data_IF_884730983547
#
_entry.id   IF_884730983547
#
_cell.length_a   1.000
_cell.length_b   1.000
_cell.length_c   1.000
_cell.angle_alpha   90.00
_cell.angle_beta   90.00
_cell.angle_gamma   90.00
#
_symmetry.space_group_name_H-M   'P 1'
#
loop_
_entity.id
_entity.type
_entity.pdbx_description
1 polymer ?
#
# COMPACT_ATOMS: atom_id res chain seq x y z
N UNK A 1 -5.89 -16.60 19.67
CA UNK A 1 -4.78 -17.20 18.98
C UNK A 1 -3.36 -17.07 18.88
N UNK A 2 -2.58 -18.22 18.79
CA UNK A 2 -1.30 -18.08 18.24
C UNK A 2 -0.92 -18.03 16.99
N UNK A 3 -0.32 -16.99 17.08
CA UNK A 3 0.32 -16.30 15.65
C UNK A 3 1.92 -16.07 15.47
N UNK A 4 2.75 -16.48 15.04
CA UNK A 4 4.24 -15.87 14.54
C UNK A 4 4.16 -14.96 13.29
N UNK A 5 4.91 -13.95 13.73
CA UNK A 5 4.88 -12.61 13.39
C UNK A 5 6.44 -12.67 12.65
N UNK A 6 6.56 -12.27 11.40
CA UNK A 6 8.24 -12.48 11.05
C UNK A 6 8.01 -10.85 9.85
N UNK A 7 9.10 -9.94 10.50
CA UNK A 7 9.54 -9.08 10.22
C UNK A 7 8.62 -7.55 11.17
N UNK A 8 8.91 -7.15 12.22
CA UNK A 8 9.04 -6.16 12.74
C UNK A 8 8.79 -4.55 12.88
N UNK A 9 9.27 -4.32 11.47
CA UNK A 9 9.29 -2.67 10.99
C UNK A 9 7.63 -2.09 11.32
N UNK A 10 7.52 -0.77 11.20
CA UNK A 10 6.51 0.09 11.24
C UNK A 10 5.19 -0.62 11.21
N UNK A 11 5.49 -1.47 10.66
CA UNK A 11 3.30 -1.60 10.07
C UNK A 11 3.39 -3.08 10.47
N UNK A 12 4.85 -3.93 10.57
CA UNK A 12 4.61 -5.33 11.73
C UNK A 12 4.66 -4.80 13.20
N UNK A 13 5.04 -4.40 13.38
CA UNK A 13 5.31 -4.10 14.62
C UNK A 13 3.87 -3.53 15.44
N UNK A 14 3.11 -2.33 14.62
CA UNK A 14 1.73 -1.84 15.05
C UNK A 14 0.46 -3.37 14.91
N UNK A 15 1.01 -4.13 13.55
CA UNK A 15 -0.09 -5.55 13.38
C UNK A 15 -0.05 -6.24 14.62
N UNK A 16 1.53 -6.18 15.33
CA UNK A 16 1.56 -6.80 16.98
C UNK A 16 0.77 -5.98 18.19
N UNK A 17 0.89 -4.91 17.99
CA UNK A 17 0.42 -4.13 19.14
C UNK A 17 -0.72 -4.46 19.12
N UNK A 18 -1.64 -4.64 18.20
CA UNK A 18 -2.85 -4.71 17.71
C UNK A 18 -3.30 -5.69 17.96
N UNK A 19 -2.39 -6.44 17.61
CA UNK A 19 -3.49 -8.68 17.78
C UNK A 19 -3.27 -8.77 19.18
N UNK A 20 -2.14 -8.52 20.02
CA UNK A 20 -1.42 -8.50 21.15
C UNK A 20 -3.17 -7.89 22.21
N UNK A 21 -3.21 -6.59 21.99
CA UNK A 21 -4.15 -5.82 22.50
C UNK A 21 -5.71 -6.29 22.52
N UNK A 22 -5.26 -7.31 21.42
CA UNK A 22 -7.16 -8.15 21.20
C UNK A 22 -6.55 -9.63 21.38
N UNK A 23 -6.05 -9.88 22.66
CA UNK A 23 -6.28 -10.88 23.20
C UNK A 23 -5.31 -12.36 22.52
N UNK A 24 -4.13 -12.01 21.21
CA UNK A 24 -3.87 -12.69 20.76
C UNK A 24 -2.43 -12.75 20.95
N UNK A 25 -2.21 -14.35 21.20
CA UNK A 25 -0.31 -14.55 21.66
C UNK A 25 0.37 -14.37 20.23
N UNK A 26 1.20 -13.52 20.43
CA UNK A 26 2.26 -13.31 19.41
C UNK A 26 3.83 -13.84 19.63
N UNK A 27 4.32 -14.41 18.81
CA UNK A 27 5.43 -14.93 18.42
C UNK A 27 5.91 -14.04 17.68
N UNK A 28 7.21 -13.87 17.95
CA UNK A 28 7.60 -12.38 16.64
C UNK A 28 8.72 -12.83 16.26
N UNK A 29 9.36 -12.52 15.12
CA UNK A 29 11.01 -12.09 15.06
C UNK A 29 10.94 -11.33 14.10
N UNK A 30 12.45 -10.70 13.92
CA UNK A 30 12.93 -9.57 13.29
C UNK A 30 14.52 -10.16 13.13
N UNK A 31 15.05 -9.82 11.96
CA UNK A 31 16.42 -9.77 11.89
C UNK A 31 17.60 -8.69 12.82
N UNK A 32 16.68 -8.21 13.51
CA UNK A 32 16.88 -6.86 14.19
C UNK A 32 16.83 -7.58 15.48
N UNK A 33 17.96 -7.92 16.63
CA UNK A 33 17.36 -8.44 18.04
C UNK A 33 16.96 -6.77 18.57
N UNK A 34 16.93 -5.68 18.65
CA UNK A 34 16.72 -4.59 19.39
C UNK A 34 15.35 -4.45 19.17
N UNK A 35 14.89 -4.24 17.76
CA UNK A 35 13.16 -4.56 17.68
C UNK A 35 12.50 -5.74 18.20
N UNK A 36 13.24 -6.74 17.94
CA UNK A 36 12.56 -7.73 18.94
C UNK A 36 12.48 -7.62 20.27
N UNK A 37 13.52 -7.16 21.22
CA UNK A 37 13.48 -7.31 22.16
C UNK A 37 12.54 -5.73 22.95
N UNK A 38 12.46 -4.56 21.93
CA UNK A 38 11.50 -3.37 22.61
C UNK A 38 10.41 -4.10 22.37
N UNK A 39 10.22 -4.64 21.13
CA UNK A 39 8.40 -5.26 21.14
C UNK A 39 7.57 -6.26 22.09
N UNK A 40 8.53 -7.09 22.38
CA UNK A 40 8.49 -7.97 23.32
C UNK A 40 8.30 -7.57 24.46
N UNK A 41 9.11 -6.28 25.47
CA UNK A 41 8.60 -5.58 26.40
C UNK A 41 7.75 -4.66 26.77
N UNK A 42 7.28 -4.18 25.55
CA UNK A 42 5.95 -3.40 25.06
C UNK A 42 4.98 -4.28 25.16
N UNK A 43 5.03 -5.79 24.65
CA UNK A 43 3.66 -5.79 24.28
C UNK A 43 3.31 -7.58 24.69
N UNK A 44 4.24 -7.70 25.34
CA UNK A 44 4.20 -9.45 26.04
C UNK A 44 4.17 -10.58 25.08
N UNK A 45 4.33 -9.73 23.91
CA UNK A 45 4.88 -10.95 22.63
C UNK A 45 6.27 -12.11 22.81
N UNK A 46 6.72 -13.08 22.52
CA UNK A 46 7.04 -14.20 23.16
C UNK A 46 8.20 -13.49 21.62
N UNK A 47 9.58 -13.28 22.07
CA UNK A 47 10.59 -13.00 21.22
C UNK A 47 11.93 -14.87 20.41
N UNK A 48 11.43 -14.83 19.60
CA UNK A 48 12.42 -15.38 19.03
C UNK A 48 13.77 -15.39 18.25
N UNK A 49 14.65 -16.34 18.33
CA UNK A 49 16.13 -15.49 18.05
C UNK A 49 16.34 -16.25 16.29
N UNK A 50 15.89 -17.12 15.90
CA UNK A 50 15.34 -17.56 15.03
C UNK A 50 13.84 -18.09 14.11
N UNK A 51 13.82 -18.76 12.58
CA UNK A 51 12.40 -18.72 12.53
C UNK A 51 12.17 -20.36 12.76
N UNK A 52 13.20 -21.06 13.06
CA UNK A 52 13.31 -22.26 13.52
C UNK A 52 13.09 -22.27 15.12
N UNK A 53 13.09 -21.81 15.54
CA UNK A 53 12.78 -20.90 17.46
C UNK A 53 11.65 -20.17 17.08
N UNK A 54 11.11 -19.82 16.33
CA UNK A 54 9.71 -19.25 16.13
C UNK A 54 8.78 -20.32 15.82
N UNK A 55 8.83 -21.07 15.07
CA UNK A 55 8.24 -22.12 14.70
C UNK A 55 8.12 -23.43 15.69
N UNK A 56 9.43 -23.45 16.54
CA UNK A 56 8.70 -24.87 17.63
C UNK A 56 8.41 -24.22 18.96
N UNK A 57 8.13 -22.92 19.25
CA UNK A 57 7.33 -22.45 20.51
C UNK A 57 6.64 -22.18 20.44
N UNK A 58 5.79 -22.79 18.97
CA UNK A 58 4.28 -22.61 18.36
C UNK A 58 3.31 -23.97 18.37
N UNK A 59 2.31 -23.70 18.81
CA UNK A 59 1.70 -25.37 18.53
C UNK A 59 0.74 -25.28 17.29
N UNK A 60 0.99 -26.70 16.70
CA UNK A 60 0.43 -26.62 15.43
C UNK A 60 -1.27 -27.16 15.90
N UNK A 61 -1.95 -26.54 14.54
CA UNK A 61 -1.37 -26.02 12.96
C UNK A 61 -1.35 -24.55 13.40
N UNK A 62 0.25 -24.26 13.12
CA UNK A 62 0.66 -22.60 13.05
C UNK A 62 0.32 -21.83 11.99
N UNK A 63 0.26 -20.70 12.46
CA UNK A 63 -0.33 -19.41 11.32
C UNK A 63 1.00 -18.44 11.51
N UNK A 64 1.98 -18.30 10.42
CA UNK A 64 2.97 -17.16 10.25
C UNK A 64 2.69 -16.49 9.33
N UNK A 65 2.52 -14.92 9.81
CA UNK A 65 2.25 -13.86 8.77
C UNK A 65 3.87 -13.02 9.25
N UNK A 66 3.87 -12.77 7.52
CA UNK A 66 4.91 -12.22 7.02
C UNK A 66 5.09 -11.06 6.91
N UNK A 67 5.62 -9.85 7.01
CA UNK A 67 5.35 -8.33 7.23
C UNK A 67 6.54 -7.66 6.00
N UNK A 68 7.53 -8.13 5.39
CA UNK A 68 8.90 -8.64 4.70
C UNK A 68 8.51 -7.67 3.70
N UNK A 69 10.21 -6.99 2.86
CA UNK A 69 10.27 -6.86 2.14
C UNK A 69 9.47 -8.02 1.08
N UNK A 70 8.74 -7.43 -0.60
CA UNK A 70 8.55 -8.20 -1.06
C UNK A 70 9.53 -8.92 -2.63
N UNK A 71 8.89 -9.79 -2.79
CA UNK A 71 10.12 -10.63 -3.78
C UNK A 71 10.75 -11.45 -3.10
N UNK A 72 12.23 -10.68 -3.57
CA UNK A 72 13.12 -12.05 -2.95
C UNK A 72 13.46 -12.56 -1.27
N UNK A 73 13.53 -11.28 -0.92
CA UNK A 73 13.20 -11.29 0.74
C UNK A 73 12.17 -12.40 1.03
N UNK A 74 10.80 -12.04 0.82
CA UNK A 74 9.61 -12.88 1.21
C UNK A 74 9.80 -14.24 0.60
N UNK A 75 10.19 -14.54 -0.96
CA UNK A 75 10.98 -15.38 -1.30
C UNK A 75 11.77 -16.59 -0.14
N UNK A 76 12.86 -16.20 -0.02
CA UNK A 76 13.72 -16.46 1.59
C UNK A 76 13.46 -17.20 2.42
N UNK A 77 12.39 -15.80 3.06
CA UNK A 77 11.60 -16.50 4.31
C UNK A 77 10.53 -17.14 4.21
N UNK A 78 9.54 -17.62 2.98
CA UNK A 78 9.33 -19.01 2.87
C UNK A 78 9.73 -20.27 1.96
N UNK A 79 10.75 -19.94 1.38
CA UNK A 79 11.97 -21.17 1.70
C UNK A 79 12.47 -21.59 2.61
N UNK A 80 13.03 -20.80 3.73
CA UNK A 80 13.70 -20.88 5.32
C UNK A 80 12.25 -21.70 5.96
N UNK A 81 11.15 -21.21 6.11
CA UNK A 81 9.99 -22.05 7.02
C UNK A 81 9.82 -22.89 6.16
N UNK A 82 9.90 -23.39 4.61
CA UNK A 82 8.96 -24.68 4.40
C UNK A 82 9.12 -25.97 4.72
N UNK A 83 10.42 -26.05 4.88
CA UNK A 83 11.24 -27.28 5.96
C UNK A 83 10.30 -27.79 7.56
N UNK A 84 10.97 -26.41 8.06
CA UNK A 84 10.20 -26.44 9.98
C UNK A 84 8.68 -26.56 9.76
N UNK A 85 7.95 -26.15 8.50
CA UNK A 85 6.57 -26.24 8.94
C UNK A 85 6.09 -27.52 8.31
N UNK A 86 4.72 -28.08 8.90
CA UNK A 86 3.79 -29.42 8.74
C UNK A 86 2.56 -29.44 7.90
N UNK A 87 2.07 -30.41 7.01
CA UNK A 87 0.56 -30.32 6.91
C UNK A 87 -0.28 -29.40 7.93
N UNK A 88 -1.20 -28.69 7.28
CA UNK A 88 -2.01 -27.94 8.15
C UNK A 88 -2.15 -26.69 8.63
N UNK A 89 -0.30 -26.11 8.51
CA UNK A 89 0.22 -25.24 8.87
C UNK A 89 0.50 -23.74 7.80
N UNK A 90 -0.08 -22.94 8.13
CA UNK A 90 -0.37 -21.45 7.04
C UNK A 90 0.37 -20.47 7.18
N UNK A 91 1.21 -19.94 6.00
CA UNK A 91 1.63 -18.57 5.53
C UNK A 91 0.89 -17.89 5.08
N UNK A 92 0.95 -16.33 6.13
CA UNK A 92 0.28 -15.53 5.14
C UNK A 92 1.30 -14.29 4.66
N UNK A 93 1.24 -14.19 3.99
CA UNK A 93 1.84 -12.86 3.04
C UNK A 93 1.11 -11.43 3.63
N UNK A 94 1.40 -10.78 4.55
CA UNK A 94 1.04 -9.59 4.27
C UNK A 94 1.66 -7.97 3.80
N UNK A 95 2.78 -8.21 2.86
CA UNK A 95 3.84 -7.31 2.15
C UNK A 95 2.87 -7.12 0.82
N UNK A 96 3.40 -6.08 0.47
CA UNK A 96 3.12 -5.53 -0.85
C UNK A 96 3.68 -6.71 -2.14
N UNK A 97 3.44 -7.90 -2.17
CA UNK A 97 3.80 -8.75 -2.91
C UNK A 97 3.39 -8.63 -4.52
N UNK A 98 3.57 -9.20 -5.67
CA UNK A 98 3.16 -9.07 -6.71
C UNK A 98 2.05 -10.43 -6.81
N UNK A 99 1.19 -10.40 -7.02
CA UNK A 99 0.00 -11.63 -7.65
C UNK A 99 0.65 -12.80 -7.84
N UNK A 100 0.99 -12.54 -9.16
CA UNK A 100 1.48 -13.81 -9.86
C UNK A 100 3.09 -14.90 -8.68
N UNK A 101 3.62 -13.53 -7.98
CA UNK A 101 4.40 -14.57 -6.98
C UNK A 101 3.71 -15.52 -5.49
N UNK A 102 2.55 -14.76 -5.30
CA UNK A 102 1.72 -15.37 -4.42
C UNK A 102 0.74 -16.59 -5.05
N UNK A 103 0.46 -16.81 -6.28
CA UNK A 103 0.21 -18.10 -6.53
C UNK A 103 1.16 -18.96 -7.24
N UNK A 104 2.47 -18.77 -7.06
CA UNK A 104 3.33 -19.54 -7.52
C UNK A 104 3.51 -20.05 -5.99
N UNK A 105 3.93 -19.20 -4.76
CA UNK A 105 4.07 -19.69 -3.67
C UNK A 105 2.88 -20.75 -2.78
N UNK A 106 1.67 -20.42 -3.69
CA UNK A 106 1.09 -21.49 -3.03
C UNK A 106 0.84 -22.84 -4.11
N UNK A 107 1.15 -22.52 -4.98
CA UNK A 107 1.07 -23.77 -5.92
C UNK A 107 2.73 -24.60 -5.18
N UNK A 108 3.52 -24.36 -5.10
CA UNK A 108 4.83 -24.91 -4.51
C UNK A 108 4.53 -25.79 -3.07
N UNK A 109 3.60 -24.85 -2.18
CA UNK A 109 3.47 -24.86 -0.87
C UNK A 109 2.15 -26.17 -0.90
N UNK A 110 1.54 -26.15 -1.73
CA UNK A 110 0.08 -27.00 -1.64
C UNK A 110 0.41 -28.57 -1.67
N UNK A 111 1.26 -29.18 -2.08
CA UNK A 111 1.81 -30.50 -2.11
C UNK A 111 2.35 -31.10 -0.25
N UNK A 112 2.58 -30.09 0.20
CA UNK A 112 3.25 -30.42 1.72
C UNK A 112 2.17 -30.16 2.22
N UNK A 113 0.93 -29.76 2.18
CA UNK A 113 -0.49 -29.56 2.58
C UNK A 113 -0.06 -28.30 3.29
N UNK A 114 0.85 -27.42 3.08
CA UNK A 114 1.01 -26.09 4.14
C UNK A 114 0.26 -24.71 2.41
N UNK A 115 -0.82 -24.24 3.65
CA UNK A 115 -1.63 -23.23 3.09
C UNK A 115 -0.82 -21.62 3.00
N UNK A 116 -1.37 -21.27 1.93
CA UNK A 116 -0.33 -19.85 1.57
C UNK A 116 -1.64 -18.83 1.45
N UNK A 117 -1.53 -18.07 2.38
CA UNK A 117 -2.40 -16.81 1.91
C UNK A 117 -1.85 -15.63 1.84
N UNK A 118 -2.44 -14.67 0.58
CA UNK A 118 -1.91 -13.64 0.29
C UNK A 118 -2.62 -12.71 0.80
N UNK A 119 -2.28 -11.59 1.89
CA UNK A 119 -2.83 -10.08 2.69
C UNK A 119 -3.02 -8.96 2.11
N UNK A 120 -3.51 -8.42 1.13
CA UNK A 120 -2.99 -6.94 0.98
C UNK A 120 -3.65 -6.37 1.53
N UNK A 121 -2.68 -5.42 2.24
CA UNK A 121 -3.20 -4.32 3.02
C UNK A 121 -3.09 -2.87 3.27
N UNK A 122 -4.05 -2.11 3.46
CA UNK A 122 -4.21 -0.82 3.67
C UNK A 122 -4.55 0.00 4.84
N UNK A 123 -3.76 1.38 4.92
CA UNK A 123 -3.87 1.68 6.24
C UNK A 123 -2.53 2.05 6.77
N UNK A 124 -1.44 2.18 6.32
CA UNK A 124 -0.30 2.16 6.44
C UNK A 124 0.08 2.50 8.30
N UNK A 125 0.72 3.68 8.14
CA UNK A 125 1.24 4.01 9.94
C UNK A 125 0.26 3.94 10.18
N UNK A 126 -1.05 4.76 10.01
CA UNK A 126 -2.38 5.09 10.94
C UNK A 126 -3.28 3.67 11.35
N UNK A 127 -2.39 2.34 10.43
CA UNK A 127 -3.32 1.02 11.03
C UNK A 127 -3.42 0.57 12.48
N UNK A 128 -2.26 1.09 13.42
CA UNK A 128 -2.61 0.73 14.79
C UNK A 128 -3.83 0.96 15.45
N UNK A 129 -4.33 2.64 14.68
CA UNK A 129 -5.55 2.72 15.46
C UNK A 129 -6.69 2.92 14.58
N UNK A 130 -6.50 3.01 13.46
CA UNK A 130 -7.85 3.07 12.57
C UNK A 130 -8.06 1.35 12.05
N UNK A 131 -7.17 0.91 12.59
CA UNK A 131 -6.88 -0.68 11.44
C UNK A 131 -7.09 -0.99 10.12
N UNK A 132 -6.60 -1.91 9.99
CA UNK A 132 -5.80 -2.08 8.48
C UNK A 132 -7.01 -2.86 7.61
N UNK A 133 -7.81 -1.98 6.58
CA UNK A 133 -8.10 -2.75 5.88
C UNK A 133 -7.75 -3.50 4.62
N UNK A 134 -7.88 -5.15 4.76
CA UNK A 134 -7.49 -6.34 4.36
C UNK A 134 -8.51 -6.82 3.26
N UNK A 135 -7.03 -6.93 1.90
CA UNK A 135 -8.22 -7.64 1.16
C UNK A 135 -6.98 -9.08 0.74
N UNK A 136 -7.94 -10.34 1.00
CA UNK A 136 -7.67 -11.75 1.48
C UNK A 136 -7.73 -12.73 0.22
N UNK A 137 -6.39 -13.39 -0.38
CA UNK A 137 -6.78 -14.41 -1.02
C UNK A 137 -6.21 -15.58 -0.81
N UNK A 138 -6.75 -16.84 -0.94
CA UNK A 138 -6.32 -18.07 -0.30
C UNK A 138 -7.67 -19.12 -0.05
N UNK A 139 -7.27 -20.66 0.05
CA UNK A 139 -8.43 -21.21 0.14
C UNK A 139 -9.53 -20.90 1.72
N UNK A 140 -10.72 -21.46 0.76
CA UNK A 140 -11.61 -20.77 1.86
C UNK A 140 -11.07 -21.47 3.92
N UNK A 141 -11.12 -23.06 3.64
CA UNK A 141 -10.65 -23.26 5.14
C UNK A 141 -9.42 -22.56 5.72
N UNK A 142 -8.70 -22.13 5.17
CA UNK A 142 -7.48 -21.56 5.71
C UNK A 142 -7.62 -19.60 6.29
N UNK A 143 -8.41 -19.78 5.19
CA UNK A 143 -9.27 -17.72 5.57
C UNK A 143 -9.90 -17.92 6.62
N UNK A 144 -10.99 -18.89 6.68
CA UNK A 144 -11.94 -19.22 7.85
C UNK A 144 -10.94 -19.43 9.69
N UNK A 145 -10.29 -20.50 9.44
CA UNK A 145 -9.55 -20.37 10.37
C UNK A 145 -8.79 -19.31 10.92
N UNK A 146 -8.29 -18.35 9.99
CA UNK A 146 -7.33 -16.94 10.64
C UNK A 146 -8.10 -15.70 10.52
N UNK A 147 -9.93 -15.94 10.33
CA UNK A 147 -10.92 -14.65 10.49
C UNK A 147 -10.51 -14.28 11.67
N UNK A 148 -10.09 -14.50 13.18
CA UNK A 148 -10.10 -13.91 14.06
C UNK A 148 -8.94 -12.73 14.33
N UNK A 149 -7.82 -13.30 13.35
CA UNK A 149 -7.00 -12.51 13.24
C UNK A 149 -7.04 -11.40 12.66
N UNK A 150 -7.75 -11.68 11.24
CA UNK A 150 -8.17 -10.51 10.26
C UNK A 150 -9.11 -9.61 10.64
N UNK A 151 -9.94 -9.82 11.51
CA UNK A 151 -11.19 -9.16 12.02
C UNK A 151 -10.87 -8.28 13.29
N UNK A 152 -9.26 -9.21 13.76
CA UNK A 152 -9.07 -7.91 14.92
C UNK A 152 -7.94 -6.95 14.35
N UNK A 153 -7.57 -7.43 13.46
CA UNK A 153 -6.30 -6.32 12.46
C UNK A 153 -7.23 -5.32 12.12
N UNK A 154 -8.59 -5.32 11.62
CA UNK A 154 -9.33 -5.12 10.69
C UNK A 154 -10.29 -3.40 11.45
N UNK A 155 -10.74 -2.51 11.12
CA UNK A 155 -11.31 -1.40 11.61
C UNK A 155 -12.16 -1.69 12.08
N UNK A 156 -13.56 -2.83 12.05
CA UNK A 156 -14.84 -3.27 12.46
C UNK A 156 -15.92 -2.01 11.74
N UNK A 157 -16.86 -2.13 12.06
CA UNK A 157 -17.92 -1.76 11.62
C UNK A 157 -18.64 -0.71 11.68
N UNK A 158 -17.86 0.20 13.56
CA UNK A 158 -18.12 1.34 13.15
C UNK A 158 -17.29 2.05 12.55
N UNK A 159 -16.32 1.71 11.63
CA UNK A 159 -15.47 2.61 10.76
C UNK A 159 -16.27 3.50 9.78
N UNK A 160 -17.34 3.34 9.37
CA UNK A 160 -18.18 3.83 8.30
C UNK A 160 -19.55 3.42 8.45
N UNK A 161 -20.59 4.25 8.49
CA UNK A 161 -21.53 3.75 7.95
C UNK A 161 -21.91 2.69 6.97
N UNK A 162 -23.42 1.48 7.72
CA UNK A 162 -23.39 1.08 6.43
C UNK A 162 -24.23 1.49 5.49
N UNK A 163 -24.18 1.16 4.32
CA UNK A 163 -24.46 1.00 3.05
C UNK A 163 -25.98 1.07 2.79
N UNK A 164 -27.13 1.86 2.56
CA UNK A 164 -28.29 1.29 2.73
C UNK A 164 -29.01 0.32 2.00
N UNK A 165 -28.31 -0.11 1.48
CA UNK A 165 -28.85 -1.41 0.61
C UNK A 165 -28.17 -2.74 1.18
N UNK A 166 -27.25 -2.38 2.21
CA UNK A 166 -27.12 -3.32 3.56
C UNK A 166 -27.64 -3.48 4.97
N UNK A 167 -28.16 -2.36 5.47
CA UNK A 167 -29.22 -1.77 6.51
C UNK A 167 -30.39 -3.44 6.62
N UNK A 168 -30.21 -3.54 7.84
CA UNK A 168 -30.84 -4.76 8.29
C UNK A 168 -30.80 -5.97 7.92
N UNK A 169 -29.47 -6.28 7.16
CA UNK A 169 -28.95 -7.70 6.90
C UNK A 169 -28.05 -8.15 7.70
N UNK A 170 -27.15 -9.58 7.96
CA UNK A 170 -26.63 -9.95 8.69
C UNK A 170 -25.18 -8.75 7.98
N UNK A 171 -23.85 -8.85 8.88
CA UNK A 171 -22.75 -8.17 8.91
C UNK A 171 -21.98 -8.91 7.97
N UNK A 172 -21.39 -8.35 6.74
CA UNK A 172 -20.27 -9.33 6.26
C UNK A 172 -19.30 -8.99 6.28
N UNK A 173 -18.17 -9.59 6.33
CA UNK A 173 -16.91 -9.36 6.48
C UNK A 173 -16.36 -8.23 6.05
N UNK A 174 -16.64 -7.90 4.66
CA UNK A 174 -16.39 -6.57 4.18
C UNK A 174 -16.66 -5.06 4.52
N UNK A 175 -17.67 -5.07 5.66
CA UNK A 175 -18.15 -4.14 5.99
C UNK A 175 -17.41 -3.93 7.38
N UNK A 176 -16.98 -5.16 7.83
CA UNK A 176 -15.48 -4.83 9.15
C UNK A 176 -14.52 -4.33 8.67
N UNK A 177 -14.14 -4.62 7.40
CA UNK A 177 -12.89 -3.98 6.53
C UNK A 177 -11.89 -5.44 6.03
N UNK A 178 -12.50 -6.17 6.38
CA UNK A 178 -11.67 -7.44 5.76
C UNK A 178 -12.55 -8.17 5.36
N UNK A 179 -11.96 -9.23 3.79
CA UNK A 179 -12.82 -9.87 2.52
C UNK A 179 -11.70 -11.01 1.82
N UNK A 180 -12.31 -11.80 2.16
CA UNK A 180 -11.55 -13.09 1.04
C UNK A 180 -11.89 -12.57 -0.39
N UNK A 181 -11.18 -12.25 -1.14
CA UNK A 181 -11.28 -11.92 -2.39
C UNK A 181 -11.28 -13.05 -3.52
N UNK A 182 -11.26 -14.17 -3.09
CA UNK A 182 -11.00 -15.33 -3.92
C UNK A 182 -9.49 -16.26 -3.53
N UNK A 183 -9.19 -16.93 -4.49
CA UNK A 183 -7.92 -17.96 -4.28
C UNK A 183 -6.99 -17.47 -3.90
N UNK A 184 -5.72 -18.16 -3.76
CA UNK A 184 -4.47 -17.73 -3.80
C UNK A 184 -4.04 -16.63 -4.24
N UNK A 185 -3.64 -15.57 -4.37
CA UNK A 185 -3.24 -14.30 -5.27
C UNK A 185 -3.91 -13.19 -5.27
N UNK A 186 -5.52 -13.84 -5.26
CA UNK A 186 -6.31 -12.95 -5.83
C UNK A 186 -6.49 -11.77 -4.32
N UNK A 187 -6.15 -11.64 -3.18
CA UNK A 187 -6.04 -10.64 -1.91
C UNK A 187 -5.12 -9.33 -2.64
N UNK A 188 -3.90 -10.23 -3.24
CA UNK A 188 -2.44 -9.23 -3.85
C UNK A 188 -3.12 -8.71 -5.03
N UNK A 189 -3.87 -9.27 -6.06
CA UNK A 189 -4.31 -8.81 -7.00
C UNK A 189 -5.17 -7.58 -6.94
N UNK A 190 -5.99 -7.49 -5.82
CA UNK A 190 -7.08 -6.61 -5.30
C UNK A 190 -6.49 -4.96 -4.69
N UNK A 191 -5.00 -5.84 -3.88
CA UNK A 191 -4.35 -4.47 -3.75
C UNK A 191 -3.49 -3.82 -4.38
N UNK A 192 -3.05 -4.23 -5.31
CA UNK A 192 -2.56 -4.24 -6.20
C UNK A 192 -3.53 -2.92 -7.55
N UNK A 193 -4.16 -3.17 -7.78
CA UNK A 193 -5.43 -2.51 -8.40
C UNK A 193 -5.76 -1.68 -7.44
N UNK A 194 -6.17 -1.51 -6.09
CA UNK A 194 -6.68 -0.21 -4.93
C UNK A 194 -5.34 0.79 -5.22
N UNK A 195 -3.82 0.21 -5.04
CA UNK A 195 -2.78 1.13 -5.41
C UNK A 195 -2.83 2.06 -6.81
N UNK A 196 -2.96 1.18 -7.87
CA UNK A 196 -3.28 1.73 -9.39
C UNK A 196 -4.18 2.94 -8.65
N UNK A 197 -5.65 2.52 -8.71
CA UNK A 197 -6.43 3.84 -8.27
C UNK A 197 -6.36 4.91 -7.41
N UNK A 198 -5.28 4.87 -6.39
CA UNK A 198 -4.67 5.45 -5.14
C UNK A 198 -3.63 6.51 -6.28
N UNK A 199 -2.88 6.15 -7.11
CA UNK A 199 -2.19 6.92 -7.96
C UNK A 199 -2.39 7.79 -8.85
N UNK A 200 -3.98 7.45 -9.42
CA UNK A 200 -4.50 8.49 -10.08
C UNK A 200 -5.25 9.41 -9.14
N UNK A 201 -5.91 9.00 -8.24
CA UNK A 201 -6.08 9.99 -7.10
C UNK A 201 -5.40 11.50 -6.36
N UNK A 202 -4.23 10.53 -6.51
CA UNK A 202 -3.32 11.19 -5.94
C UNK A 202 -2.51 12.44 -7.00
N UNK A 203 -2.51 11.80 -8.13
CA UNK A 203 -2.41 12.66 -8.92
C UNK A 203 -3.29 13.76 -9.42
N UNK A 204 -4.46 13.40 -9.42
CA UNK A 204 -5.42 14.49 -9.58
C UNK A 204 -5.40 15.65 -8.68
N UNK A 205 -5.70 15.35 -7.15
CA UNK A 205 -5.32 16.20 -6.77
C UNK A 205 -4.31 17.02 -6.85
N UNK A 206 -3.02 16.71 -7.05
CA UNK A 206 -1.76 17.36 -7.37
C UNK A 206 -0.96 18.10 -8.75
N UNK A 207 -2.58 17.78 -9.45
CA UNK A 207 -2.85 18.45 -10.84
C UNK A 207 -3.72 19.73 -10.61
N UNK A 208 -4.53 19.53 -9.89
CA UNK A 208 -5.66 20.59 -9.41
C UNK A 208 -4.68 21.60 -8.38
N UNK A 209 -4.00 21.24 -7.78
CA UNK A 209 -3.43 22.10 -6.73
C UNK A 209 -2.18 22.88 -7.22
N UNK A 210 -1.56 22.42 -8.23
CA UNK A 210 -0.39 22.73 -9.11
C UNK A 210 -1.30 23.96 -9.79
N UNK A 211 -2.91 23.87 -10.28
CA UNK A 211 -3.26 24.69 -11.28
C UNK A 211 -3.76 25.69 -10.33
N UNK A 212 -4.27 26.24 -9.07
CA UNK A 212 -4.06 26.98 -7.75
C UNK A 212 -3.11 27.58 -7.37
N UNK A 213 -2.07 26.96 -7.54
CA UNK A 213 -0.60 27.69 -6.82
C UNK A 213 -0.34 28.50 -8.58
N UNK A 214 -0.63 28.27 -9.81
CA UNK A 214 -0.75 28.82 -10.81
C UNK A 214 -1.54 30.15 -11.07
N UNK A 215 -2.14 30.12 -10.38
CA UNK A 215 -3.50 30.57 -10.52
C UNK A 215 -3.06 32.91 -10.55
N UNK A 216 -1.82 32.90 -9.72
CA UNK A 216 -1.37 34.45 -9.99
C UNK A 216 -0.48 34.92 -10.39
N UNK A 217 -0.30 33.71 -11.26
CA UNK A 217 1.26 33.68 -12.92
C UNK A 217 0.93 35.08 -13.65
N UNK A 218 1.67 35.67 -14.06
CA UNK A 218 1.64 36.85 -15.12
C UNK A 218 1.50 36.30 -16.03
N UNK A 219 1.30 35.12 -16.48
CA UNK A 219 0.40 34.24 -17.44
C UNK A 219 -1.08 34.22 -17.54
N UNK A 220 -1.36 34.45 -16.85
CA UNK A 220 -2.86 34.77 -16.42
C UNK A 220 -3.23 35.88 -16.27
N UNK A 221 -4.58 36.56 -17.65
CA UNK A 221 -4.94 37.90 -17.35
C UNK A 221 -5.49 38.10 -15.96
N UNK A 222 -4.65 39.87 -16.03
CA UNK A 222 -4.83 40.28 -14.87
C UNK A 222 -6.15 40.26 -14.02
N UNK A 223 -7.27 40.62 -14.82
CA UNK A 223 -8.85 39.81 -14.19
C UNK A 223 -9.28 39.23 -13.52
N UNK A 224 -8.54 37.78 -13.84
CA UNK A 224 -8.53 36.27 -13.79
C UNK A 224 -7.86 35.49 -12.94
N UNK A 225 -6.56 36.82 -12.18
CA UNK A 225 -5.39 36.28 -11.22
C UNK A 225 -6.42 35.90 -10.04
N UNK A 226 -5.94 35.05 -9.39
CA UNK A 226 -6.26 34.78 -7.91
C UNK A 226 -5.18 34.44 -7.04
N UNK A 227 -5.09 34.85 -5.76
CA UNK A 227 -3.88 34.86 -4.82
C UNK A 227 -4.74 33.14 -3.79
N UNK A 228 -4.42 32.07 -3.87
CA UNK A 228 -5.56 31.24 -3.11
C UNK A 228 -4.80 30.63 -2.07
N UNK A 229 -5.17 30.17 -1.02
CA UNK A 229 -4.72 30.00 0.34
C UNK A 229 -5.49 28.40 0.06
N UNK A 230 -4.20 27.53 -0.24
CA UNK A 230 -4.27 26.28 -0.86
C UNK A 230 -4.90 25.43 0.85
N UNK A 231 -4.07 25.27 1.78
CA UNK A 231 -4.36 25.00 2.82
C UNK A 231 -5.94 24.80 3.28
N UNK A 232 -6.41 26.20 3.34
CA UNK A 232 -7.91 26.81 3.54
C UNK A 232 -8.76 25.88 2.49
N UNK A 233 -8.55 25.92 1.46
CA UNK A 233 -9.48 25.41 0.24
C UNK A 233 -9.41 23.69 0.16
N UNK A 234 -8.06 22.64 0.51
CA UNK A 234 -7.99 21.50 0.90
C UNK A 234 -8.87 21.59 2.28
N UNK A 235 -8.86 22.36 3.28
CA UNK A 235 -9.83 22.53 5.13
C UNK A 235 -11.34 22.56 4.46
N UNK A 236 -11.31 23.02 3.60
CA UNK A 236 -13.13 23.38 3.21
C UNK A 236 -13.80 21.91 2.28
N UNK A 237 -12.46 21.49 1.42
CA UNK A 237 -13.40 20.40 0.52
C UNK A 237 -13.75 19.26 1.63
N UNK A 238 -12.24 19.19 2.44
CA UNK A 238 -12.46 17.85 3.48
C UNK A 238 -13.52 17.49 4.11
N UNK A 239 -14.44 18.40 4.43
CA UNK A 239 -15.98 18.95 5.35
C UNK A 239 -17.16 18.94 4.12
N UNK A 240 -17.18 18.05 3.58
CA UNK A 240 -17.67 17.60 2.57
C UNK A 240 -18.28 17.67 1.24
N UNK A 241 -17.02 18.04 0.73
CA UNK A 241 -17.44 17.60 -0.79
C UNK A 241 -17.29 16.80 -1.33
N UNK A 242 -17.53 16.63 -2.47
CA UNK A 242 -17.86 15.10 -3.43
C UNK A 242 -16.42 14.31 -3.36
N UNK A 243 -15.21 15.28 -3.56
CA UNK A 243 -14.07 14.37 -3.31
C UNK A 243 -13.29 14.34 -2.22
N UNK A 244 -14.14 14.85 -1.31
CA UNK A 244 -13.41 14.37 0.71
C UNK A 244 -12.89 13.00 0.21
N UNK A 245 -12.29 12.99 1.04
CA UNK A 245 -11.28 11.23 0.90
C UNK A 245 -10.33 11.56 2.29
N UNK A 246 -9.69 10.44 2.48
CA UNK A 246 -8.77 10.25 3.81
C UNK A 246 -7.35 11.03 2.50
N UNK A 247 -7.30 10.46 1.31
CA UNK A 247 -6.11 11.26 0.50
C UNK A 247 -6.24 12.64 0.65
N UNK A 248 -7.04 13.54 0.50
CA UNK A 248 -7.31 14.67 0.43
C UNK A 248 -6.79 15.06 2.16
N UNK A 249 -7.65 14.47 3.27
CA UNK A 249 -7.09 14.44 5.10
C UNK A 249 -5.69 14.47 4.71
N UNK A 250 -4.83 13.76 4.42
CA UNK A 250 -3.60 14.00 4.34
C UNK A 250 -2.99 14.83 3.87
N UNK A 251 -3.53 15.48 2.31
CA UNK A 251 -3.00 16.69 1.94
C UNK A 251 -3.44 18.00 2.53
N UNK A 252 -4.34 18.02 2.98
CA UNK A 252 -4.75 19.32 3.54
C UNK A 252 -3.76 19.13 5.59
N UNK A 253 -3.31 18.47 5.95
CA UNK A 253 -2.36 18.57 6.76
C UNK A 253 -1.28 18.81 6.42
N UNK A 254 -0.42 17.98 5.29
CA UNK A 254 0.92 18.65 5.12
C UNK A 254 0.70 20.01 4.00
N UNK A 255 -0.78 20.43 3.67
CA UNK A 255 -0.49 21.82 3.32
C UNK A 255 -0.70 22.72 4.57
N UNK A 256 -1.23 22.76 5.62
CA UNK A 256 -0.78 23.08 7.10
C UNK A 256 -0.09 23.34 7.52
N UNK A 257 0.87 21.95 7.16
CA UNK A 257 2.27 22.27 8.02
C UNK A 257 3.15 22.80 7.07
N UNK A 258 3.35 22.83 5.50
CA UNK A 258 3.91 23.40 4.69
C UNK A 258 3.09 23.74 3.69
N UNK A 259 2.70 25.71 3.83
CA UNK A 259 1.93 25.95 2.59
C UNK A 259 2.37 25.37 1.06
N UNK A 260 3.50 25.51 0.86
CA UNK A 260 4.53 25.32 -0.56
C UNK A 260 4.86 23.98 -0.55
N UNK A 261 5.25 23.40 0.14
CA UNK A 261 5.43 21.84 0.29
C UNK A 261 6.77 21.92 -0.32
N UNK A 262 7.38 22.83 0.22
CA UNK A 262 9.11 22.64 -0.07
C UNK A 262 9.91 22.11 0.73
N UNK A 263 9.40 21.31 1.74
CA UNK A 263 10.05 20.47 2.39
C UNK A 263 9.72 18.65 1.76
N UNK A 264 9.06 18.94 1.29
CA UNK A 264 8.94 17.40 -0.05
C UNK A 264 9.68 17.38 -1.16
N UNK A 265 9.47 16.28 -1.67
CA UNK A 265 10.96 15.82 -2.39
C UNK A 265 9.80 15.95 -4.11
N UNK A 266 10.46 16.55 -4.56
CA UNK A 266 10.00 16.67 -5.99
C UNK A 266 9.74 15.42 -6.38
N UNK A 267 10.55 14.42 -6.72
CA UNK A 267 11.07 13.24 -7.18
C UNK A 267 9.42 11.98 -5.94
N UNK A 268 8.84 11.25 -6.90
CA UNK A 268 7.72 10.46 -6.51
C UNK A 268 8.38 8.88 -6.94
N UNK A 269 8.12 8.32 -5.55
CA UNK A 269 9.39 6.61 -5.89
C UNK A 269 8.00 5.84 -6.49
N UNK A 270 8.12 4.90 -7.19
CA UNK A 270 7.10 3.98 -7.68
C UNK A 270 7.29 2.56 -7.03
N UNK A 271 6.60 2.48 -5.93
CA UNK A 271 6.99 0.64 -5.32
C UNK A 271 6.23 -0.35 -5.94
N UNK A 272 5.92 0.02 -7.28
CA UNK A 272 5.78 -1.42 -8.47
C UNK A 272 4.30 -1.52 -8.12
N UNK A 273 3.04 -0.60 -7.53
CA UNK A 273 1.92 -1.34 -7.68
C UNK A 273 1.20 -0.86 -8.78
N UNK A 274 1.64 0.25 -9.26
CA UNK A 274 1.18 0.67 -9.92
C UNK A 274 1.45 0.51 -11.89
N UNK A 275 2.71 -0.08 -11.36
CA UNK A 275 3.44 -0.68 -12.67
C UNK A 275 2.73 -2.01 -13.01
N UNK A 276 2.39 -2.83 -12.02
CA UNK A 276 1.75 -3.96 -12.14
C UNK A 276 -0.25 -3.90 -12.43
N UNK A 277 -0.69 -3.06 -12.02
CA UNK A 277 -1.82 -2.58 -12.33
C UNK A 277 -1.84 -2.18 -13.87
N UNK A 278 -0.90 -1.48 -14.44
CA UNK A 278 -0.71 -1.10 -15.91
C UNK A 278 -0.73 -2.49 -16.59
N UNK A 279 0.34 -3.14 -16.05
CA UNK A 279 0.46 -4.54 -16.77
C UNK A 279 -0.39 -5.26 -17.22
N UNK A 280 -1.20 -5.49 -16.01
CA UNK A 280 -2.17 -6.67 -15.80
C UNK A 280 -3.68 -5.67 -17.04
N UNK A 281 -3.59 -4.45 -16.91
CA UNK A 281 -4.48 -3.84 -17.81
C UNK A 281 -4.49 -4.44 -19.14
N UNK A 282 -2.98 -4.36 -19.39
CA UNK A 282 -2.52 -4.56 -20.88
C UNK A 282 -2.54 -5.89 -21.77
N UNK A 283 -2.46 -6.92 -19.92
CA UNK A 283 -2.91 -8.48 -20.50
C UNK A 283 -4.32 -8.90 -20.45
N UNK A 284 -4.93 -8.12 -19.88
CA UNK A 284 -6.13 -8.44 -20.00
C UNK A 284 -7.26 -7.18 -21.13
N UNK A 285 -6.81 -6.58 -21.62
CA UNK A 285 -7.06 -5.46 -22.33
C UNK A 285 -8.21 -4.53 -22.21
N UNK A 286 -8.31 -3.93 -21.01
CA UNK A 286 -8.89 -3.25 -20.00
C UNK A 286 -8.15 -1.74 -20.62
N UNK A 287 -8.79 -0.57 -21.23
CA UNK A 287 -8.13 0.65 -21.14
C UNK A 287 -7.62 1.24 -19.74
N UNK A 288 -6.18 1.76 -18.96
CA UNK A 288 -6.30 2.32 -17.97
C UNK A 288 -5.78 4.01 -18.12
N UNK A 289 -5.92 4.92 -19.00
CA UNK A 289 -5.55 6.13 -19.02
C UNK A 289 -4.46 6.96 -17.85
N UNK A 290 -6.21 6.88 -17.05
CA UNK A 290 -6.15 8.00 -15.70
C UNK A 290 -4.31 7.30 -15.34
N UNK A 291 -4.30 5.58 -14.66
CA UNK A 291 -3.36 4.95 -14.05
C UNK A 291 -2.26 5.24 -14.79
N UNK A 292 -2.28 4.92 -16.01
CA UNK A 292 -1.00 5.01 -16.72
C UNK A 292 -0.59 6.21 -16.83
N UNK A 293 -1.12 7.26 -17.19
CA UNK A 293 -0.69 8.51 -17.10
C UNK A 293 0.08 9.01 -15.57
N UNK A 294 -0.61 9.18 -14.83
CA UNK A 294 0.08 8.88 -13.20
C UNK A 294 0.87 8.15 -12.89
N UNK A 295 1.33 6.72 -13.70
CA UNK A 295 2.58 6.40 -13.18
C UNK A 295 3.41 6.75 -13.98
N UNK A 296 3.33 7.36 -15.34
CA UNK A 296 4.42 7.86 -15.99
C UNK A 296 4.70 9.24 -15.80
N UNK A 297 4.02 9.84 -14.72
CA UNK A 297 4.22 11.06 -14.14
C UNK A 297 5.39 11.07 -12.99
N UNK A 298 4.75 9.53 -12.24
CA UNK A 298 6.25 9.41 -11.27
C UNK A 298 7.60 9.22 -11.94
N UNK A 299 7.29 8.18 -13.24
CA UNK A 299 8.88 8.25 -14.19
C UNK A 299 9.59 9.13 -14.22
N UNK A 300 8.09 9.97 -14.99
CA UNK A 300 8.83 11.94 -15.27
C UNK A 300 9.63 12.56 -14.39
N UNK A 301 9.45 12.64 -12.83
CA UNK A 301 9.77 12.84 -12.04
C UNK A 301 11.27 12.81 -11.34
N UNK A 302 11.53 11.76 -12.20
CA UNK A 302 12.81 11.21 -11.38
C UNK A 302 13.74 11.17 -13.37
N UNK A 303 13.53 12.19 -14.04
CA UNK A 303 14.07 12.22 -15.62
C UNK A 303 14.71 13.41 -15.46
N UNK A 304 16.54 13.24 -15.42
CA UNK A 304 17.22 14.13 -14.92
C UNK A 304 17.68 14.80 -16.67
N UNK A 305 17.68 13.57 -17.22
CA UNK A 305 17.70 13.77 -18.78
C UNK A 305 17.45 14.34 -19.92
N UNK A 306 15.88 14.25 -20.19
CA UNK A 306 14.99 14.57 -20.60
C UNK A 306 15.56 15.01 -22.26
N UNK A 307 15.90 13.78 -22.63
CA UNK A 307 16.25 13.37 -23.78
C UNK A 307 15.11 13.25 -24.67
N UNK A 308 13.87 13.04 -24.16
CA UNK A 308 12.23 12.76 -25.00
C UNK A 308 12.31 14.37 -25.53
N UNK A 309 12.13 15.21 -24.44
CA UNK A 309 11.43 16.87 -24.51
C UNK A 309 12.81 17.78 -25.38
N UNK A 310 14.31 16.99 -25.65
CA UNK A 310 15.44 17.80 -26.01
C UNK A 310 15.39 17.08 -27.95
N UNK A 311 14.23 15.60 -28.16
CA UNK A 311 14.29 15.29 -29.72
C UNK A 311 12.95 15.77 -29.71
N UNK A 312 12.08 16.43 -28.94
CA UNK A 312 10.78 17.05 -29.64
C UNK A 312 11.54 18.68 -30.20
N UNK A 313 12.24 19.33 -28.96
CA UNK A 313 13.22 20.32 -29.36
C UNK A 313 13.80 20.45 -31.04
N UNK A 314 14.54 19.32 -30.73
CA UNK A 314 15.20 19.18 -31.98
C UNK A 314 14.21 18.88 -33.42
N UNK A 315 13.24 17.88 -32.84
CA UNK A 315 12.45 17.96 -34.72
C UNK A 315 11.64 19.20 -34.84
N UNK A 316 11.21 20.18 -34.00
CA UNK A 316 10.60 21.36 -34.01
C UNK A 316 11.76 22.10 -34.98
N UNK A 317 12.65 22.21 -34.40
CA UNK A 317 13.43 22.73 -35.21
C UNK A 317 14.45 22.48 -36.39
N UNK A 318 14.13 20.81 -36.83
CA UNK A 318 14.44 20.58 -38.21
C UNK A 318 13.21 20.50 -39.48
N UNK A 319 12.30 20.23 -38.95
CA UNK A 319 10.81 20.20 -39.82
C UNK A 319 10.61 22.12 -39.98
N UNK A 320 10.71 23.29 -38.85
CA UNK A 320 9.45 24.28 -38.56
C UNK A 320 10.64 25.24 -38.75
N UNK A 321 11.87 24.92 -38.77
CA UNK A 321 12.56 26.08 -38.42
C UNK A 321 12.68 26.78 -37.33
N UNK A 322 12.13 26.45 -36.52
CA UNK A 322 12.15 26.51 -35.10
C UNK A 322 13.11 26.88 -34.23
N UNK A 323 14.05 27.23 -33.52
CA UNK A 323 15.14 27.08 -32.65
C UNK A 323 14.58 27.24 -31.38
N UNK A 324 14.74 26.31 -30.77
CA UNK A 324 14.28 26.35 -29.22
C UNK A 324 15.04 27.32 -28.22
N UNK A 325 14.49 27.59 -27.45
CA UNK A 325 15.20 28.22 -26.70
C UNK A 325 16.12 27.65 -25.37
N UNK A 326 17.81 28.22 -25.93
CA UNK A 326 18.54 27.92 -25.42
C UNK A 326 18.72 27.43 -23.60
N UNK A 327 19.36 26.36 -23.52
CA UNK A 327 19.13 26.48 -22.21
C UNK A 327 19.67 27.14 -21.20
N UNK A 328 19.29 27.98 -20.42
CA UNK A 328 19.52 28.83 -19.25
C UNK A 328 20.68 28.59 -18.74
N UNK A 329 21.90 29.23 -18.54
CA UNK A 329 22.86 29.01 -18.78
C UNK A 329 22.69 28.74 -16.73
N UNK A 330 22.77 27.70 -16.01
CA UNK A 330 23.02 27.91 -14.57
C UNK A 330 24.25 28.86 -13.99
N UNK A 331 23.60 29.91 -13.35
CA UNK A 331 24.54 30.64 -12.15
C UNK A 331 25.70 29.23 -12.02
N UNK A 332 26.72 29.14 -11.93
CA UNK A 332 28.01 28.82 -11.64
C UNK A 332 28.16 28.70 -10.21
#
# INVERSE_FOLDING_TARGET
MQIGFIGLGRMGGNMVRRLTKGGHQCHIYSIDPAERTALAAETGAVPADSLAALVSGMTAPRTLWLMVPAGKVTQGVVDELTPLLAAGDCIIDGGNSYFKDSVARAQALAPKGIAFVDCGTSGGLFGLERGYSLMIGGDDAAVTRNAPIFACLAPGIAAAPRTAAREGGPVAPGEEGWLRCGPPGSGHYVKMIHNGIEYGMMQAFAEGFALFASASADTVPEEYRYTLDLAAIAEVWRRGSVVSSWLLDLGADALAEDPKLETFSPRVADSGEGRWTVIAGVEQGVSLPVIASSLFERFSSHDDAAIDTRMLSALRAKFGGHKGVPPAQQPG
#
